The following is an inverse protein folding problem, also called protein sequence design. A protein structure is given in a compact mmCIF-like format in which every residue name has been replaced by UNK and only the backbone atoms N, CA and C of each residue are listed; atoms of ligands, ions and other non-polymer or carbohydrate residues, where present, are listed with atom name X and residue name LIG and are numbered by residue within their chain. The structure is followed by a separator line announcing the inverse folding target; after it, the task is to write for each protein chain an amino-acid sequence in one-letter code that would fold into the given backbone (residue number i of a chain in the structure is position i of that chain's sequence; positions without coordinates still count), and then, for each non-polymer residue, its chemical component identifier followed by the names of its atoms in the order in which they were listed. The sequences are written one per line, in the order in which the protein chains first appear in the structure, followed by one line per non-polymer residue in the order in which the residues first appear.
data_IF_779055335603
#
_entry.id   IF_779055335603
#
_cell.length_a   1.000
_cell.length_b   1.000
_cell.length_c   1.000
_cell.angle_alpha   90.00
_cell.angle_beta   90.00
_cell.angle_gamma   90.00
#
_symmetry.space_group_name_H-M   'P 1'
#
loop_
_entity.id
_entity.type
_entity.pdbx_description
1 polymer ?
#
# COMPACT_ATOMS: atom_id res chain seq x y z
N UNK A 1 1.71 -24.07 -24.12
CA UNK A 1 2.63 -22.59 -24.33
C UNK A 1 1.39 -21.10 -23.99
N UNK A 2 1.21 -20.63 -23.48
CA UNK A 2 1.98 -20.43 -22.41
C UNK A 2 2.03 -20.11 -20.89
N UNK A 3 2.83 -20.51 -19.84
CA UNK A 3 3.43 -20.32 -18.85
C UNK A 3 2.07 -18.89 -17.87
N UNK A 4 0.92 -19.01 -17.99
CA UNK A 4 0.02 -18.14 -17.25
C UNK A 4 1.03 -17.66 -15.66
N UNK A 5 1.48 -16.50 -15.79
CA UNK A 5 2.33 -15.94 -14.14
C UNK A 5 1.50 -14.86 -13.62
N UNK A 6 0.44 -14.78 -13.14
CA UNK A 6 -0.49 -13.84 -12.71
C UNK A 6 -0.44 -13.85 -11.21
N UNK A 7 0.78 -14.49 -10.24
CA UNK A 7 0.03 -14.02 -8.79
C UNK A 7 1.06 -13.34 -7.93
N UNK A 8 0.96 -12.21 -8.76
CA UNK A 8 1.34 -10.55 -7.93
C UNK A 8 0.52 -10.53 -7.10
N UNK A 9 0.21 -10.77 -5.45
CA UNK A 9 -0.63 -10.32 -4.84
C UNK A 9 -0.98 -8.64 -4.63
N UNK A 10 -1.72 -8.34 -4.84
CA UNK A 10 -2.39 -6.90 -4.90
C UNK A 10 -2.37 -6.49 -3.13
N UNK A 11 -2.31 -5.83 -2.88
CA UNK A 11 -2.68 -5.19 -1.34
C UNK A 11 -3.54 -3.91 -1.48
N UNK A 12 -4.77 -3.97 -0.97
CA UNK A 12 -5.27 -1.87 -0.72
C UNK A 12 -4.98 -2.06 0.52
N UNK A 13 -4.51 -0.56 0.47
CA UNK A 13 -4.35 0.17 1.61
C UNK A 13 -5.33 0.17 2.39
N UNK A 14 -6.09 0.00 3.64
CA UNK A 14 -7.41 0.80 3.89
C UNK A 14 -7.66 1.83 4.31
N UNK A 15 -6.55 2.59 4.56
CA UNK A 15 -6.24 4.26 4.84
C UNK A 15 -6.64 5.10 3.46
N UNK A 16 -5.73 4.95 2.44
CA UNK A 16 -6.40 5.90 1.43
C UNK A 16 -6.90 4.99 0.03
N UNK A 17 -7.28 3.70 -0.01
CA UNK A 17 -7.51 2.85 -1.05
C UNK A 17 -7.05 3.01 -1.65
N UNK A 18 -5.80 2.86 -2.16
CA UNK A 18 -4.61 2.74 -3.37
C UNK A 18 -4.56 1.45 -3.09
N UNK A 19 -4.19 0.93 -4.19
CA UNK A 19 -3.37 -0.40 -4.32
C UNK A 19 -2.20 -0.59 -4.94
N UNK A 20 -1.44 -1.46 -4.26
CA UNK A 20 0.07 -2.23 -4.70
C UNK A 20 0.31 -3.21 -4.04
N UNK A 21 1.25 -3.69 -5.62
CA UNK A 21 1.95 -5.15 -4.96
C UNK A 21 2.05 -5.10 -3.36
N UNK A 22 1.63 -6.28 -2.71
CA UNK A 22 1.86 -6.93 -1.43
C UNK A 22 3.55 -6.95 -1.22
N UNK A 23 4.54 -7.46 -2.30
CA UNK A 23 5.98 -7.49 -1.93
C UNK A 23 6.27 -5.55 -1.99
N UNK A 24 5.63 -4.82 -2.79
CA UNK A 24 6.54 -3.48 -3.20
C UNK A 24 6.32 -3.15 -2.12
N UNK A 25 4.61 -3.02 -1.18
CA UNK A 25 4.11 -1.91 -0.15
C UNK A 25 4.84 -2.79 0.97
N UNK A 26 4.60 -4.44 1.54
CA UNK A 26 5.76 -4.61 2.30
C UNK A 26 7.25 -3.78 2.36
N UNK A 27 8.40 -3.89 1.60
CA UNK A 27 9.27 -3.45 1.61
C UNK A 27 9.46 -2.21 1.82
N UNK A 28 8.06 -1.11 1.49
CA UNK A 28 7.97 0.27 1.62
C UNK A 28 7.45 0.42 2.67
N UNK A 29 6.61 -0.09 3.11
CA UNK A 29 5.82 -0.28 4.96
C UNK A 29 6.87 -0.64 5.99
N UNK A 30 8.30 -1.29 5.67
CA UNK A 30 9.58 -1.36 6.80
C UNK A 30 10.22 -0.11 6.85
N UNK A 31 10.34 0.45 5.64
CA UNK A 31 11.57 2.08 5.93
C UNK A 31 10.10 2.82 6.14
N UNK A 32 8.97 3.29 5.58
CA UNK A 32 7.86 4.32 5.53
C UNK A 32 6.46 3.65 6.10
N UNK A 33 5.68 3.65 6.90
CA UNK A 33 4.38 2.85 7.08
C UNK A 33 3.38 4.09 6.52
N UNK A 34 3.44 4.49 5.28
CA UNK A 34 2.80 5.54 4.62
C UNK A 34 2.89 5.27 3.11
N UNK A 35 1.27 5.68 2.60
CA UNK A 35 1.43 5.49 1.18
C UNK A 35 2.06 6.12 0.08
N UNK A 36 2.82 5.72 -0.63
CA UNK A 36 3.30 5.88 -1.69
C UNK A 36 3.10 7.23 -2.71
N UNK A 37 1.19 7.25 -2.31
CA UNK A 37 1.19 8.85 -3.48
C UNK A 37 0.28 10.00 -2.45
N UNK A 38 -0.12 9.49 -1.53
CA UNK A 38 -0.77 10.34 -0.60
C UNK A 38 -0.18 10.59 0.62
N UNK A 39 0.80 9.54 1.27
CA UNK A 39 1.46 9.92 2.19
C UNK A 39 0.85 9.32 3.42
N UNK A 40 -0.28 8.64 3.17
CA UNK A 40 -1.45 8.38 4.53
C UNK A 40 -0.81 6.92 5.08
N UNK A 41 -0.87 7.56 6.98
CA UNK A 41 -0.40 6.56 7.54
C UNK A 41 -0.97 5.24 7.83
N UNK A 42 -0.78 3.76 7.20
CA UNK A 42 -1.26 2.52 7.32
C UNK A 42 -2.19 2.17 8.95
N UNK A 43 -1.78 2.94 9.70
CA UNK A 43 -2.25 2.82 11.29
C UNK A 43 -3.52 3.55 11.13
N UNK A 44 -4.74 2.88 11.37
CA UNK A 44 -6.29 3.25 11.35
C UNK A 44 -6.30 4.16 12.62
N UNK A 45 -6.63 5.68 11.95
CA UNK A 45 -7.63 6.57 12.87
C UNK A 45 -8.16 7.38 11.79
N UNK A 46 -9.58 6.99 11.48
CA UNK A 46 -10.19 8.24 10.79
C UNK A 46 -10.05 9.87 11.23
N UNK A 47 -10.79 10.98 10.67
CA UNK A 47 -10.33 12.03 10.98
C UNK A 47 -9.30 13.05 10.99
N UNK A 48 -8.68 13.42 10.16
CA UNK A 48 -7.79 14.61 9.94
C UNK A 48 -6.63 14.78 8.84
N UNK A 49 -7.19 15.51 7.59
CA UNK A 49 -6.08 15.47 6.82
C UNK A 49 -4.73 16.42 7.69
N UNK A 50 -3.44 15.72 7.94
CA UNK A 50 -2.15 15.97 7.87
C UNK A 50 -0.76 15.37 7.19
N UNK A 51 -0.88 16.13 6.34
CA UNK A 51 0.41 15.95 5.69
C UNK A 51 1.59 15.22 6.37
N UNK A 52 2.24 14.56 6.19
CA UNK A 52 3.21 13.31 6.31
C UNK A 52 4.67 13.95 5.83
#
# INVERSE_FOLDING_TARGET
MEDMKPREKITRLPACLHTFHSKCISKWLKEKPCCPIDKVAVSVNDSGQTDC
#
